data_IF_207168158692
#
_entry.id   IF_207168158692
#
_cell.length_a   1.000
_cell.length_b   1.000
_cell.length_c   1.000
_cell.angle_alpha   90.00
_cell.angle_beta   90.00
_cell.angle_gamma   90.00
#
_symmetry.space_group_name_H-M   'P 1'
#
loop_
_entity.id
_entity.type
_entity.pdbx_description
1 polymer ?
#
# COMPACT_ATOMS: atom_id res chain seq x y z
N UNK A 1 23.99 5.15 2.83
CA UNK A 1 22.83 5.73 4.05
C UNK A 1 21.71 3.90 4.58
N UNK A 2 21.74 4.28 5.77
CA UNK A 2 20.53 3.23 6.50
C UNK A 2 18.92 3.45 5.89
N UNK A 3 18.70 2.52 4.70
CA UNK A 3 17.04 3.10 4.90
C UNK A 3 16.03 2.70 5.77
N UNK A 4 15.80 3.63 6.30
CA UNK A 4 15.12 4.58 6.93
C UNK A 4 13.77 3.49 6.83
N UNK A 5 13.64 1.77 7.83
CA UNK A 5 13.15 1.28 7.30
C UNK A 5 11.30 1.90 7.16
N UNK A 6 10.30 2.10 6.14
CA UNK A 6 8.83 2.14 5.89
C UNK A 6 8.31 1.04 6.43
N UNK A 7 7.34 1.75 7.36
CA UNK A 7 6.26 0.11 7.91
C UNK A 7 5.30 0.30 6.66
N UNK A 8 5.04 -0.83 6.59
CA UNK A 8 4.09 -1.06 5.35
C UNK A 8 2.94 -1.77 6.52
N UNK A 9 1.75 -0.43 6.12
CA UNK A 9 0.61 -0.86 6.98
C UNK A 9 -0.51 -1.59 6.32
N UNK A 10 -0.69 -1.76 4.88
CA UNK A 10 -1.28 -2.64 4.05
C UNK A 10 -0.51 -2.74 2.56
N UNK A 11 -1.07 -4.09 2.11
CA UNK A 11 -0.30 -4.96 0.85
C UNK A 11 -1.23 -5.68 0.26
N UNK A 12 -1.83 -5.29 -1.09
CA UNK A 12 -2.61 -6.50 -1.52
C UNK A 12 -1.92 -6.78 -3.33
N UNK A 13 -2.18 -8.19 -3.78
CA UNK A 13 -1.28 -8.44 -5.20
C UNK A 13 -2.78 -8.49 -5.78
N UNK A 14 -2.55 -7.97 -7.32
CA UNK A 14 -3.67 -7.81 -8.00
C UNK A 14 -3.76 -9.45 -8.66
N UNK A 15 -5.36 -9.07 -8.95
CA UNK A 15 -5.97 -10.31 -8.89
C UNK A 15 -5.67 -10.93 -10.35
N UNK A 16 -5.07 -9.58 -11.60
CA UNK A 16 -4.52 -10.16 -12.76
C UNK A 16 -3.20 -10.23 -12.38
N UNK A 17 -2.74 -10.14 -11.80
CA UNK A 17 -1.33 -10.92 -11.62
C UNK A 17 -0.15 -9.75 -12.24
N UNK A 18 -0.89 -8.40 -12.49
CA UNK A 18 -0.26 -7.40 -12.42
C UNK A 18 0.90 -6.77 -11.80
N UNK A 19 0.70 -7.31 -10.45
CA UNK A 19 2.01 -6.57 -9.56
C UNK A 19 0.96 -6.67 -8.29
N UNK A 20 2.00 -5.50 -7.37
CA UNK A 20 1.42 -4.99 -6.06
C UNK A 20 1.34 -3.72 -5.67
N UNK A 21 0.67 -3.57 -5.00
CA UNK A 21 0.17 -2.13 -4.08
C UNK A 21 0.09 -2.22 -2.80
N UNK A 22 0.52 -1.59 -2.28
CA UNK A 22 1.09 -0.95 -0.62
C UNK A 22 1.29 0.27 -0.38
N UNK A 23 0.63 0.46 0.88
CA UNK A 23 0.79 2.08 1.48
C UNK A 23 1.34 1.44 2.66
N UNK A 24 2.76 2.69 2.55
CA UNK A 24 3.42 2.73 3.85
C UNK A 24 3.59 3.90 4.62
N UNK A 25 4.05 4.22 5.82
CA UNK A 25 3.85 5.28 6.37
C UNK A 25 6.11 5.10 7.39
N UNK A 26 6.48 6.52 6.25
CA UNK A 26 7.84 6.70 6.89
C UNK A 26 8.00 7.44 8.36
N UNK A 27 8.95 7.57 8.65
CA UNK A 27 9.35 8.02 9.66
C UNK A 27 8.76 9.20 10.48
N UNK A 28 8.43 10.10 9.58
CA UNK A 28 7.61 11.47 9.95
C UNK A 28 5.78 11.03 9.83
N UNK A 29 5.38 10.24 9.42
CA UNK A 29 3.90 9.71 9.51
C UNK A 29 3.47 9.69 8.29
N UNK A 30 4.02 9.75 7.45
CA UNK A 30 3.56 10.65 5.88
C UNK A 30 3.35 9.43 5.16
N UNK A 31 2.08 9.04 4.55
CA UNK A 31 2.24 7.66 3.89
C UNK A 31 2.01 8.02 2.50
N UNK A 32 2.49 6.81 2.02
CA UNK A 32 2.53 6.38 0.61
C UNK A 32 2.55 5.53 -0.15
N UNK A 33 1.85 5.64 -0.95
CA UNK A 33 1.14 4.46 -1.89
C UNK A 33 2.32 4.16 -3.06
N UNK A 34 2.62 3.15 -2.96
CA UNK A 34 3.38 2.61 -4.33
C UNK A 34 2.63 1.50 -4.84
N UNK A 35 2.68 1.57 -6.36
CA UNK A 35 2.78 -0.07 -6.88
C UNK A 35 3.57 -0.36 -7.74
N UNK A 36 3.63 -1.59 -7.57
CA UNK A 36 4.66 -2.19 -8.32
C UNK A 36 4.44 -3.23 -9.33
N UNK A 37 5.49 -3.32 -10.32
CA UNK A 37 5.08 -4.45 -11.74
C UNK A 37 5.33 -6.11 -10.41
N UNK A 38 5.10 -6.85 -11.36
CA UNK A 38 5.64 -8.55 -11.17
C UNK A 38 6.83 -8.45 -10.99
N UNK A 39 7.78 -7.81 -11.83
CA UNK A 39 9.30 -7.90 -11.56
C UNK A 39 9.73 -6.73 -10.21
N UNK A 40 8.86 -6.33 -9.54
CA UNK A 40 8.95 -5.19 -8.15
C UNK A 40 9.92 -4.10 -8.45
N UNK A 41 9.46 -3.67 -9.93
CA UNK A 41 9.62 -2.56 -10.22
C UNK A 41 8.87 -1.28 -9.87
N UNK A 42 8.95 -0.35 -9.25
CA UNK A 42 7.74 0.66 -8.23
C UNK A 42 7.61 1.31 -10.12
N UNK A 43 5.90 1.05 -10.40
CA UNK A 43 5.60 1.85 -11.69
C UNK A 43 4.67 3.03 -11.36
N UNK A 44 4.81 3.11 -10.50
CA UNK A 44 3.52 4.04 -9.55
C UNK A 44 4.29 4.60 -7.77
N UNK A 45 4.62 5.91 -7.57
CA UNK A 45 4.39 6.39 -6.18
C UNK A 45 4.26 7.38 -5.90
N UNK A 46 3.32 7.80 -5.02
CA UNK A 46 2.68 9.17 -4.51
C UNK A 46 2.34 8.95 -2.97
N UNK A 47 2.20 10.06 -2.75
CA UNK A 47 1.74 10.68 -1.38
C UNK A 47 1.24 11.84 -1.19
N UNK A 48 0.18 11.78 -0.22
CA UNK A 48 -0.19 13.10 0.76
C UNK A 48 0.15 13.47 1.49
N UNK A 49 -0.28 14.89 1.81
CA UNK A 49 0.32 16.12 2.88
C UNK A 49 -0.87 15.14 3.75
N UNK A 50 -0.30 15.58 5.09
CA UNK A 50 -1.27 14.78 6.87
C UNK A 50 -2.44 15.06 6.27
N UNK A 51 -2.98 16.28 5.89
CA UNK A 51 -5.06 16.66 6.43
C UNK A 51 -5.32 15.44 5.19
N UNK A 52 -4.88 14.50 3.98
CA UNK A 52 -5.61 13.88 3.63
C UNK A 52 -5.18 12.91 3.43
N UNK A 53 -4.64 12.31 4.93
CA UNK A 53 -4.68 10.80 5.23
C UNK A 53 -5.01 9.72 4.90
N UNK A 54 -6.29 9.85 5.38
CA UNK A 54 -8.21 9.46 6.06
C UNK A 54 -8.35 9.31 4.41
N UNK A 55 -8.47 10.11 3.63
CA UNK A 55 -9.39 9.84 2.27
C UNK A 55 -7.76 8.57 1.68
N UNK A 56 -6.70 9.07 1.60
CA UNK A 56 -5.46 8.41 0.96
C UNK A 56 -5.88 6.94 1.29
N UNK A 57 -5.91 6.07 2.65
CA UNK A 57 -6.25 5.22 3.49
C UNK A 57 -7.06 4.49 2.80
N UNK A 58 -8.49 5.15 3.23
CA UNK A 58 -10.01 5.00 2.19
C UNK A 58 -9.55 4.41 1.21
N UNK A 59 -9.09 5.31 0.34
CA UNK A 59 -9.42 4.77 -1.19
C UNK A 59 -8.67 3.85 -1.74
N UNK A 60 -7.05 3.36 -0.59
CA UNK A 60 -6.00 2.04 -0.81
C UNK A 60 -6.95 1.11 -0.58
N UNK A 61 -7.35 1.13 0.93
CA UNK A 61 -8.39 -0.20 1.38
C UNK A 61 -9.33 -0.61 0.28
N UNK A 62 -10.52 0.69 -0.35
CA UNK A 62 -10.89 0.06 -1.54
C UNK A 62 -10.31 -0.30 -2.46
N UNK A 63 -9.13 -0.38 -3.28
CA UNK A 63 -8.67 -0.83 -4.16
C UNK A 63 -8.21 -1.97 -3.64
N UNK A 64 -7.66 -2.45 -2.97
CA UNK A 64 -7.55 -3.43 -2.26
C UNK A 64 -8.49 -4.51 -2.65
N UNK A 65 -9.68 -4.46 -1.50
CA UNK A 65 -10.86 -4.61 -1.33
C UNK A 65 -11.18 -5.25 -2.48
N UNK A 66 -11.46 -4.20 -3.48
CA UNK A 66 -12.44 -4.27 -5.36
C UNK A 66 -11.25 -5.62 -5.61
N UNK A 67 -9.95 -5.05 -6.20
CA UNK A 67 -9.21 -5.42 -7.19
C UNK A 67 -8.11 -6.68 -6.70
N UNK A 68 -7.73 -7.08 -5.16
CA UNK A 68 -6.31 -7.37 -5.09
C UNK A 68 -7.24 -8.75 -4.34
N UNK A 69 -5.97 -9.89 -4.02
CA UNK A 69 -6.41 -11.04 -3.18
C UNK A 69 -6.67 -10.32 -1.64
N UNK A 70 -7.94 -10.95 -1.35
CA UNK A 70 -8.47 -10.62 0.36
C UNK A 70 -7.63 -11.69 0.87
N UNK A 71 -6.76 -11.55 2.03
CA UNK A 71 -6.02 -12.12 3.24
C UNK A 71 -7.69 -12.31 4.07
N UNK A 72 -8.28 -13.10 4.03
CA UNK A 72 -9.40 -13.03 5.35
C UNK A 72 -8.93 -14.05 6.52
N UNK A 73 -7.60 -13.66 6.55
CA UNK A 73 -7.04 -14.29 7.50
C UNK A 73 -6.46 -13.77 9.21
N UNK A 74 -7.20 -12.15 8.96
CA UNK A 74 -7.37 -11.75 10.40
C UNK A 74 -8.82 -11.70 11.11
N UNK A 75 -8.97 -12.60 11.25
CA UNK A 75 -10.86 -13.34 11.79
C UNK A 75 -10.38 -13.85 13.21
N UNK A 76 -9.33 -14.76 12.85
CA UNK A 76 -9.25 -15.37 14.50
C UNK A 76 -7.32 -15.25 14.61
N UNK A 77 -7.01 -14.39 15.83
CA UNK A 77 -5.94 -14.78 16.25
C UNK A 77 -6.23 -13.30 17.83
#
# INVERSE_FOLDING_TARGET
MKSLKEKILLEGKFKDASGYIYLSSDLYRVHHVYIQDNHQNIVYAVYVGWIHVEGLKNSVTEIIRQLCYVNDEAKNS
#
